data_IF_608429165205
#
_entry.id   IF_608429165205
#
_cell.length_a   1.000
_cell.length_b   1.000
_cell.length_c   1.000
_cell.angle_alpha   90.00
_cell.angle_beta   90.00
_cell.angle_gamma   90.00
#
_symmetry.space_group_name_H-M   'P 1'
#
loop_
_entity.id
_entity.type
_entity.pdbx_description
1 polymer ?
#
# COMPACT_ATOMS: atom_id res chain seq x y z
N UNK A 1 -24.73 26.70 -9.45
CA UNK A 1 -23.92 26.56 -10.13
C UNK A 1 -23.05 26.69 -8.99
N UNK A 2 -22.52 25.50 -7.99
CA UNK A 2 -22.58 25.61 -6.80
C UNK A 2 -20.99 24.85 -6.47
N UNK A 3 -20.00 25.87 -6.75
CA UNK A 3 -18.58 25.35 -6.06
C UNK A 3 -18.71 25.43 -4.45
N UNK A 4 -19.17 24.46 -4.03
CA UNK A 4 -18.83 24.46 -2.63
C UNK A 4 -17.65 24.02 -2.47
N UNK A 5 -16.59 25.40 -1.71
CA UNK A 5 -15.14 24.40 -1.39
C UNK A 5 -15.70 23.39 -0.50
N UNK A 6 -15.18 22.04 -0.79
CA UNK A 6 -15.02 20.87 -0.04
C UNK A 6 -13.90 21.06 0.29
N UNK A 7 -13.85 21.61 1.67
CA UNK A 7 -12.11 21.80 2.35
C UNK A 7 -12.38 20.52 3.49
N UNK A 8 -13.11 19.59 3.44
CA UNK A 8 -13.07 17.91 3.78
C UNK A 8 -13.28 16.79 2.71
N UNK A 9 -12.28 16.11 2.30
CA UNK A 9 -12.51 14.48 1.64
C UNK A 9 -13.05 13.89 2.65
N UNK A 10 -13.44 14.22 3.89
CA UNK A 10 -14.48 13.34 4.86
C UNK A 10 -15.70 13.01 4.42
N UNK A 11 -15.94 12.52 3.06
CA UNK A 11 -17.36 11.90 2.86
C UNK A 11 -17.92 10.89 3.70
N UNK A 12 -19.50 10.88 4.01
CA UNK A 12 -20.14 10.00 4.40
C UNK A 12 -19.91 8.50 3.77
N UNK A 13 -20.48 7.88 5.15
CA UNK A 13 -20.02 6.20 4.79
C UNK A 13 -20.66 5.58 3.57
N UNK A 14 -21.63 6.10 3.21
CA UNK A 14 -22.32 5.78 1.96
C UNK A 14 -21.81 6.15 0.98
N UNK A 15 -20.83 7.22 0.89
CA UNK A 15 -20.04 8.04 -0.53
C UNK A 15 -18.90 7.41 -0.21
N UNK A 16 -17.96 7.44 0.35
CA UNK A 16 -17.10 6.57 0.71
C UNK A 16 -16.81 5.18 0.29
N UNK A 17 -17.74 4.27 0.46
CA UNK A 17 -18.32 3.29 0.14
C UNK A 17 -18.61 3.01 -1.25
N UNK A 18 -18.83 3.42 -2.34
CA UNK A 18 -18.96 4.19 -3.75
C UNK A 18 -18.40 4.10 -4.36
N UNK A 19 -17.13 5.24 -3.28
CA UNK A 19 -15.71 5.49 -4.47
C UNK A 19 -14.75 4.50 -4.28
N UNK A 20 -14.77 4.05 -2.63
CA UNK A 20 -14.29 2.62 -2.58
C UNK A 20 -14.39 1.33 -3.77
N UNK A 21 -15.33 1.37 -3.74
CA UNK A 21 -16.43 0.26 -4.92
C UNK A 21 -15.48 0.41 -6.30
N UNK A 22 -15.58 1.65 -6.62
CA UNK A 22 -15.39 2.26 -8.00
C UNK A 22 -14.08 2.08 -8.42
N UNK A 23 -13.06 2.60 -7.09
CA UNK A 23 -11.67 2.60 -7.58
C UNK A 23 -11.14 0.82 -7.39
N UNK A 24 -12.16 -0.02 -6.50
CA UNK A 24 -12.19 -1.42 -7.09
C UNK A 24 -12.07 -2.27 -8.14
N UNK A 25 -13.42 -1.37 -8.82
CA UNK A 25 -13.08 -2.39 -10.00
C UNK A 25 -12.35 -1.50 -11.13
N UNK A 26 -11.65 -0.13 -11.08
CA UNK A 26 -10.53 0.04 -11.62
C UNK A 26 -9.41 -0.66 -11.25
N UNK A 27 -8.96 -1.04 -10.08
CA UNK A 27 -7.70 -1.84 -9.72
C UNK A 27 -7.59 -3.13 -10.47
N UNK A 28 -9.15 -3.63 -9.87
CA UNK A 28 -9.07 -5.57 -10.74
C UNK A 28 -9.02 -5.44 -11.87
N UNK A 29 -9.20 -4.50 -12.52
CA UNK A 29 -9.07 -4.17 -14.70
C UNK A 29 -7.76 -3.87 -14.83
N UNK A 30 -6.67 -3.06 -13.39
CA UNK A 30 -5.44 -2.96 -14.51
C UNK A 30 -4.70 -3.79 -14.82
N UNK A 31 -3.98 -3.61 -16.07
CA UNK A 31 -3.17 -4.53 -16.92
C UNK A 31 -2.08 -4.91 -15.83
N UNK A 32 -2.11 -6.42 -16.22
CA UNK A 32 -1.03 -7.35 -15.27
C UNK A 32 0.68 -6.39 -15.45
N UNK A 33 1.08 -5.58 -16.31
CA UNK A 33 2.54 -5.10 -16.27
C UNK A 33 2.58 -3.89 -15.56
N UNK A 34 1.44 -3.23 -15.47
CA UNK A 34 0.92 -1.55 -14.54
C UNK A 34 0.97 -2.52 -13.01
N UNK A 35 -0.06 -3.41 -13.21
CA UNK A 35 0.01 -3.57 -11.60
C UNK A 35 1.03 -4.60 -10.93
N UNK A 36 1.86 -5.48 -11.49
CA UNK A 36 3.17 -5.74 -10.48
C UNK A 36 3.97 -4.69 -10.87
N UNK A 37 4.50 -3.93 -12.12
CA UNK A 37 5.26 -2.95 -11.99
C UNK A 37 5.05 -1.56 -10.48
N UNK A 38 3.87 -1.28 -10.15
CA UNK A 38 3.48 -0.72 -9.33
C UNK A 38 3.20 -1.58 -8.02
N UNK A 39 3.20 -2.75 -7.90
CA UNK A 39 3.39 -3.53 -7.03
C UNK A 39 4.54 -3.65 -6.57
N UNK A 40 5.38 -3.87 -7.23
CA UNK A 40 7.23 -4.04 -6.97
C UNK A 40 7.80 -2.48 -6.23
N UNK A 41 7.71 -1.80 -6.59
CA UNK A 41 7.16 -0.54 -6.31
C UNK A 41 6.79 -0.27 -4.55
N UNK A 42 5.50 -0.73 -4.70
CA UNK A 42 4.97 -0.66 -3.16
C UNK A 42 5.88 -1.36 -1.98
N UNK A 43 6.28 -2.61 -2.83
CA UNK A 43 7.04 -3.93 -1.80
C UNK A 43 8.61 -3.03 -1.66
N UNK A 44 9.34 -2.19 -1.95
CA UNK A 44 10.81 -1.95 -2.37
C UNK A 44 9.91 -0.58 -0.90
N UNK A 45 8.83 0.07 -1.11
CA UNK A 45 8.50 0.98 -0.51
C UNK A 45 8.60 0.56 1.26
N UNK A 46 7.92 -0.57 0.87
CA UNK A 46 7.28 -1.02 2.38
C UNK A 46 9.02 -1.81 2.99
N UNK A 47 9.20 -1.70 2.23
CA UNK A 47 10.82 -2.30 3.13
C UNK A 47 12.18 -1.34 3.05
N UNK A 48 12.13 -0.56 2.36
CA UNK A 48 12.55 0.94 3.10
C UNK A 48 12.02 1.49 3.97
N UNK A 49 10.71 1.48 4.82
CA UNK A 49 10.44 2.14 5.68
C UNK A 49 10.75 1.04 6.67
N UNK A 50 10.93 -0.30 6.66
CA UNK A 50 11.23 -1.53 7.56
C UNK A 50 12.69 -1.08 7.65
N UNK A 51 13.22 -0.99 6.94
CA UNK A 51 14.75 -1.06 6.84
C UNK A 51 15.29 0.79 7.99
N UNK A 52 14.25 1.38 7.75
CA UNK A 52 14.05 3.19 8.51
C UNK A 52 13.83 2.38 10.04
N UNK A 53 12.86 2.01 10.11
CA UNK A 53 12.37 1.41 11.64
C UNK A 53 13.48 0.40 12.06
N UNK A 54 14.05 -0.20 11.64
CA UNK A 54 15.09 -1.20 11.78
C UNK A 54 16.48 -0.22 12.70
N UNK A 55 17.28 1.07 11.67
CA UNK A 55 18.04 1.56 11.87
C UNK A 55 17.95 2.70 12.93
N UNK A 56 16.87 3.23 13.43
CA UNK A 56 16.33 4.09 14.47
C UNK A 56 16.11 3.01 16.02
N UNK A 57 15.63 1.83 15.55
CA UNK A 57 15.23 1.57 16.68
C UNK A 57 16.87 0.03 17.31
N UNK A 58 17.71 -0.09 16.05
CA UNK A 58 18.57 -0.60 16.51
C UNK A 58 19.64 0.23 18.00
N UNK A 59 20.00 -0.32 18.59
CA UNK A 59 21.23 0.23 19.83
C UNK A 59 20.51 1.68 20.72
N UNK A 60 18.93 1.61 20.51
CA UNK A 60 18.78 3.09 20.83
C UNK A 60 18.76 2.80 22.61
N UNK A 61 19.25 4.68 22.93
CA UNK A 61 19.48 4.72 24.45
C UNK A 61 17.91 4.81 24.87
N UNK A 62 16.93 5.25 24.28
CA UNK A 62 15.70 5.20 24.21
C UNK A 62 14.89 4.22 25.37
N UNK A 63 14.11 4.31 26.23
CA UNK A 63 13.31 3.46 26.75
C UNK A 63 12.54 2.71 25.67
N UNK A 64 12.31 1.21 25.70
CA UNK A 64 11.40 0.48 25.19
C UNK A 64 9.97 1.27 24.11
N UNK A 65 9.43 1.29 25.16
CA UNK A 65 8.02 2.40 24.56
C UNK A 65 8.01 3.03 23.49
N UNK A 66 9.33 4.19 24.39
CA UNK A 66 9.69 5.36 23.17
C UNK A 66 10.59 4.99 21.76
N UNK A 67 11.81 4.04 21.88
CA UNK A 67 12.37 3.25 20.65
C UNK A 67 11.30 2.78 19.65
N UNK A 68 10.14 2.08 20.39
CA UNK A 68 9.16 1.41 19.09
C UNK A 68 7.82 2.59 18.79
N UNK A 69 8.05 3.20 19.44
CA UNK A 69 6.87 4.64 19.30
C UNK A 69 7.65 5.31 18.04
N UNK A 70 8.72 5.83 17.53
CA UNK A 70 10.36 6.24 17.15
C UNK A 70 10.18 5.41 15.84
N UNK A 71 10.36 4.28 16.00
CA UNK A 71 10.73 2.94 15.07
C UNK A 71 9.17 3.28 14.14
N UNK A 72 8.04 3.18 14.53
CA UNK A 72 6.74 3.21 13.89
C UNK A 72 6.34 4.38 13.40
N UNK A 73 7.00 5.45 13.67
CA UNK A 73 7.06 6.96 13.05
C UNK A 73 7.58 6.39 11.91
N UNK A 74 8.93 6.69 12.00
CA UNK A 74 10.08 5.98 11.03
C UNK A 74 9.42 5.19 9.76
N UNK A 75 8.52 3.65 9.82
CA UNK A 75 8.42 3.14 9.24
C UNK A 75 6.80 3.28 8.37
N UNK A 76 6.20 4.22 8.97
CA UNK A 76 5.17 5.13 8.42
C UNK A 76 5.39 6.18 7.08
N UNK A 77 6.89 6.29 7.02
CA UNK A 77 7.47 6.86 5.88
C UNK A 77 7.26 6.09 4.51
N UNK A 78 7.30 4.65 4.74
CA UNK A 78 6.96 3.87 3.82
C UNK A 78 5.69 3.58 2.98
N UNK A 79 4.24 3.58 4.05
CA UNK A 79 3.04 3.98 3.64
C UNK A 79 3.25 4.94 2.89
N UNK A 80 3.82 5.88 3.72
CA UNK A 80 3.79 7.71 2.77
C UNK A 80 3.87 7.37 1.08
N UNK A 81 5.09 6.82 1.24
CA UNK A 81 6.12 6.94 -0.05
C UNK A 81 4.90 5.90 -1.17
N UNK A 82 4.58 4.72 -0.64
CA UNK A 82 3.08 4.06 -1.41
C UNK A 82 2.35 4.89 -2.04
N UNK A 83 1.59 5.62 -0.71
CA UNK A 83 0.54 6.65 -1.57
C UNK A 83 0.89 7.70 -2.50
N UNK A 84 2.19 8.60 -2.07
CA UNK A 84 2.39 9.57 -3.52
C UNK A 84 2.55 8.65 -4.46
N UNK A 85 3.14 8.00 -4.13
CA UNK A 85 3.66 7.20 -5.83
C UNK A 85 2.77 6.51 -6.41
N UNK A 86 1.40 6.53 -5.43
CA UNK A 86 -0.17 5.65 -6.38
C UNK A 86 -0.03 4.26 -6.24
N UNK A 87 1.32 3.28 -5.45
CA UNK A 87 1.54 2.15 -5.67
C UNK A 87 0.70 1.03 -5.36
N UNK A 88 0.48 -0.06 -5.59
CA UNK A 88 -0.55 -0.97 -5.89
C UNK A 88 -0.07 -2.17 -4.49
N UNK A 89 -0.18 -1.59 -3.55
CA UNK A 89 -0.33 -2.46 -2.03
C UNK A 89 -1.31 -3.34 -1.85
N UNK A 90 -0.93 -4.68 -1.68
CA UNK A 90 -1.86 -5.75 -1.33
C UNK A 90 -2.87 -6.22 -0.48
N UNK A 91 -1.98 -5.07 0.81
CA UNK A 91 -3.75 -4.88 1.88
C UNK A 91 -4.29 -4.00 1.41
N UNK A 92 -3.58 -2.73 0.46
CA UNK A 92 -4.90 -1.92 -0.06
C UNK A 92 -5.64 -2.73 -0.70
N UNK A 93 -5.15 -3.03 -1.63
CA UNK A 93 -6.09 -3.72 -2.66
C UNK A 93 -7.15 -5.11 -1.94
N UNK A 94 -6.95 -5.38 -0.86
CA UNK A 94 -7.97 -5.77 -0.25
C UNK A 94 -9.60 -5.87 0.00
N UNK A 95 -9.55 -4.15 -0.65
CA UNK A 95 -11.24 -3.42 -0.53
C UNK A 95 -11.27 -3.25 -1.87
N UNK A 96 -10.52 -4.14 -2.65
CA UNK A 96 -11.50 -4.53 -4.01
C UNK A 96 -12.50 -5.35 -3.61
N UNK A 97 -12.82 -6.33 -2.59
CA UNK A 97 -13.96 -7.28 -2.34
C UNK A 97 -15.25 -6.25 -2.13
N UNK A 98 -14.90 -4.89 -1.94
CA UNK A 98 -16.24 -4.55 -1.88
C UNK A 98 -17.00 -4.67 -3.42
N UNK A 99 -16.31 -3.72 -4.11
CA UNK A 99 -16.81 -4.22 -6.01
C UNK A 99 -16.99 -5.35 -6.28
N UNK A 100 -16.67 -6.96 -5.29
CA UNK A 100 -16.67 -7.59 -5.42
C UNK A 100 -17.91 -8.26 -4.81
N UNK A 101 -18.34 -7.76 -3.64
CA UNK A 101 -19.09 -7.85 -3.13
C UNK A 101 -21.14 -7.21 -3.45
N UNK A 102 -20.62 -6.07 -4.32
CA UNK A 102 -21.32 -5.17 -4.82
C UNK A 102 -21.80 -6.17 -6.39
N UNK A 103 -20.74 -7.27 -6.66
CA UNK A 103 -21.07 -8.15 -7.78
C UNK A 103 -20.43 -7.35 -9.21
N UNK A 104 -19.56 -6.38 -9.11
CA UNK A 104 -18.96 -5.52 -10.57
C UNK A 104 -18.36 -6.12 -10.74
N UNK A 105 -17.49 -6.93 -10.41
CA UNK A 105 -15.83 -7.87 -10.55
C UNK A 105 -16.47 -9.23 -9.84
N UNK A 106 -15.91 -10.03 -11.03
CA UNK A 106 -15.94 -11.21 -10.85
C UNK A 106 -14.52 -12.27 -9.92
N UNK A 107 -14.76 -13.20 -9.51
CA UNK A 107 -13.88 -13.72 -8.16
C UNK A 107 -12.61 -14.33 -8.94
N UNK A 108 -12.59 -14.16 -10.66
CA UNK A 108 -11.48 -14.35 -10.99
C UNK A 108 -10.32 -12.96 -11.38
N UNK A 109 -11.00 -12.01 -11.15
CA UNK A 109 -10.36 -10.34 -11.43
C UNK A 109 -9.75 -10.63 -9.53
N UNK A 110 -10.67 -10.76 -8.69
CA UNK A 110 -10.11 -10.13 -7.65
C UNK A 110 -8.80 -11.38 -7.57
N UNK A 111 -8.71 -12.27 -7.54
CA UNK A 111 -7.66 -13.54 -7.47
C UNK A 111 -6.40 -13.38 -8.38
N UNK A 112 -7.14 -12.49 -9.35
CA UNK A 112 -5.99 -12.21 -10.02
C UNK A 112 -5.30 -10.96 -10.00
N UNK A 113 -5.84 -9.96 -8.96
CA UNK A 113 -5.50 -8.26 -8.85
C UNK A 113 -4.55 -9.02 -6.89
N UNK A 114 -5.13 -9.87 -6.56
CA UNK A 114 -4.50 -10.12 -5.69
C UNK A 114 -3.11 -11.24 -5.56
N UNK A 115 -3.16 -12.30 -5.99
CA UNK A 115 -1.90 -12.76 -6.54
C UNK A 115 -0.80 -11.89 -7.36
N UNK A 116 -1.38 -11.58 -8.19
CA UNK A 116 -0.23 -10.16 -8.42
C UNK A 116 0.31 -9.27 -7.78
N UNK A 117 -0.57 -8.72 -7.05
CA UNK A 117 -0.09 -7.69 -6.42
C UNK A 117 0.64 -8.36 -4.73
N UNK A 118 0.33 -9.21 -4.34
CA UNK A 118 1.65 -10.19 -3.73
C UNK A 118 2.45 -10.91 -4.27
N UNK A 119 2.92 -11.33 -5.10
CA UNK A 119 3.64 -11.30 -5.89
C UNK A 119 4.72 -10.10 -5.80
N UNK A 120 4.30 -9.04 -6.80
CA UNK A 120 5.31 -7.87 -6.96
C UNK A 120 5.73 -7.35 -5.67
N UNK A 121 5.04 -7.27 -4.72
CA UNK A 121 5.18 -6.81 -3.18
C UNK A 121 6.31 -7.69 -2.79
N UNK A 122 6.46 -8.92 -2.84
CA UNK A 122 7.51 -9.40 -2.01
C UNK A 122 8.13 -9.62 -3.21
N UNK A 123 8.35 -9.64 -4.46
CA UNK A 123 9.57 -9.17 -4.98
C UNK A 123 9.96 -7.83 -5.01
N UNK A 124 9.55 -6.60 -5.23
CA UNK A 124 10.14 -5.91 -4.28
C UNK A 124 10.87 -5.25 -2.94
N UNK A 125 9.89 -6.07 -1.72
CA UNK A 125 10.84 -6.13 -0.98
C UNK A 125 11.88 -7.26 -0.45
N UNK A 126 12.38 -8.64 -1.22
CA UNK A 126 13.37 -9.03 -1.73
C UNK A 126 14.33 -8.51 -2.31
N UNK A 127 14.37 -7.69 -3.44
CA UNK A 127 14.98 -6.74 -4.06
C UNK A 127 15.25 -5.99 -3.32
N UNK A 128 15.02 -5.09 -2.80
CA UNK A 128 15.16 -4.23 -2.04
C UNK A 128 16.20 -4.52 -0.76
N UNK A 129 15.51 -5.73 0.17
CA UNK A 129 17.15 -6.30 0.84
C UNK A 129 17.99 -6.87 -0.01
N UNK A 130 18.36 -7.65 -0.79
CA UNK A 130 19.62 -8.03 -1.70
C UNK A 130 20.03 -6.83 -2.08
N UNK A 131 19.51 -5.92 -2.50
CA UNK A 131 20.50 -4.50 -2.83
C UNK A 131 21.35 -4.24 -2.04
N UNK A 132 20.52 -3.97 -0.44
CA UNK A 132 20.96 -3.62 0.85
C UNK A 132 22.14 -4.78 1.07
N UNK A 133 22.25 -5.97 1.64
CA UNK A 133 22.84 -6.96 1.63
C UNK A 133 24.04 -6.77 1.16
N UNK A 134 23.76 -6.75 -0.65
CA UNK A 134 25.02 -6.85 -1.64
C UNK A 134 25.88 -4.97 -1.55
N UNK A 135 25.57 -3.98 -0.68
CA UNK A 135 25.88 -2.76 -0.36
C UNK A 135 26.32 -2.71 0.48
N UNK A 136 26.66 -3.94 1.36
CA UNK A 136 27.27 -3.82 2.82
C UNK A 136 28.33 -5.18 2.19
#
# INVERSE_FOLDING_TARGET
>A
MDKELHFSDAYPPREIARKVECLGVAKARTDALTLLTLAVLAGAFISLGALFFIVVATESTLGFGLARLVGGLSFSLGLILVVVAGAELFTGNNLIAMAWASGRIGTREVLRNWFLAYLGNAGGCLATVLLVVWAN
#
